data_IF_305042869838
#
_entry.id   IF_305042869838
#
_cell.length_a   1.000
_cell.length_b   1.000
_cell.length_c   1.000
_cell.angle_alpha   90.00
_cell.angle_beta   90.00
_cell.angle_gamma   90.00
#
_symmetry.space_group_name_H-M   'P 1'
#
loop_
_entity.id
_entity.type
_entity.pdbx_description
1 polymer ?
#
# COMPACT_ATOMS: atom_id res chain seq x y z
N UNK A 1 -12.58 -20.03 -9.51
CA UNK A 1 -12.91 -18.91 -8.84
C UNK A 1 -12.53 -17.80 -9.40
N UNK A 2 -13.66 -16.30 -9.38
CA UNK A 2 -13.51 -15.00 -10.07
C UNK A 2 -11.86 -14.57 -9.03
N UNK A 3 -11.05 -14.04 -9.89
CA UNK A 3 -9.99 -13.67 -8.71
C UNK A 3 -10.57 -12.54 -8.33
N UNK A 4 -10.84 -11.81 -7.11
CA UNK A 4 -11.90 -10.81 -6.95
C UNK A 4 -10.33 -9.72 -7.60
N UNK A 5 -11.06 -8.59 -7.96
CA UNK A 5 -10.21 -7.62 -8.50
C UNK A 5 -9.70 -6.76 -7.39
N UNK A 6 -8.09 -6.37 -7.16
CA UNK A 6 -8.01 -5.62 -6.48
C UNK A 6 -8.33 -4.11 -6.35
N UNK A 7 -8.22 -3.61 -5.03
CA UNK A 7 -9.43 -2.50 -4.91
C UNK A 7 -8.30 -1.15 -4.68
N UNK A 8 -8.44 -0.03 -5.67
CA UNK A 8 -7.70 0.75 -5.44
C UNK A 8 -8.07 1.92 -4.62
N UNK A 9 -7.07 1.94 -3.44
CA UNK A 9 -7.26 3.43 -2.31
C UNK A 9 -5.78 4.28 -2.18
N UNK A 10 -6.22 5.12 -1.81
CA UNK A 10 -5.29 6.31 -1.84
C UNK A 10 -4.92 6.65 -0.21
N UNK A 11 -3.35 7.08 -0.31
CA UNK A 11 -2.93 7.04 1.20
C UNK A 11 -1.86 8.03 0.67
N UNK A 12 -1.28 7.94 2.03
CA UNK A 12 0.39 8.65 2.66
C UNK A 12 1.43 8.48 2.94
N UNK A 13 2.71 8.47 2.34
CA UNK A 13 4.07 7.56 2.24
C UNK A 13 4.20 8.10 4.12
N UNK A 14 4.55 7.43 5.19
CA UNK A 14 4.93 8.35 6.42
C UNK A 14 6.55 7.69 6.63
N UNK A 15 6.88 6.47 6.67
CA UNK A 15 7.81 6.01 6.52
C UNK A 15 8.26 4.95 5.62
N UNK A 16 9.92 5.37 4.81
CA UNK A 16 10.19 4.09 4.22
C UNK A 16 11.18 2.95 4.80
N UNK A 17 10.57 1.91 4.57
CA UNK A 17 11.76 0.71 4.98
C UNK A 17 12.46 -0.11 4.45
N UNK A 18 13.35 -0.90 4.81
CA UNK A 18 14.36 -2.10 4.13
C UNK A 18 13.70 -2.64 3.08
N UNK A 19 13.97 -3.17 1.86
CA UNK A 19 13.64 -4.14 1.11
C UNK A 19 12.45 -3.35 0.47
N UNK A 20 12.02 -2.35 0.06
CA UNK A 20 11.39 -1.23 -1.17
C UNK A 20 10.54 -1.63 -0.30
N UNK A 21 9.99 -1.39 0.84
CA UNK A 21 8.54 -1.36 1.10
C UNK A 21 8.14 -0.21 2.05
N UNK A 22 7.08 0.06 2.46
CA UNK A 22 6.62 1.81 2.51
C UNK A 22 5.50 1.58 3.80
N UNK A 23 4.98 2.29 4.61
CA UNK A 23 4.60 2.48 6.14
C UNK A 23 3.58 2.68 5.06
N UNK A 24 2.11 2.92 4.61
CA UNK A 24 1.02 3.91 4.12
C UNK A 24 0.10 3.74 5.00
N UNK A 25 -0.13 5.01 5.64
CA UNK A 25 -1.55 5.99 6.24
C UNK A 25 -2.18 5.84 5.48
N UNK A 26 -3.68 5.06 4.89
CA UNK A 26 -4.68 5.18 3.99
C UNK A 26 -5.71 6.47 4.58
N UNK A 27 -6.31 6.71 4.10
CA UNK A 27 -7.01 8.27 3.89
C UNK A 27 -8.12 7.71 5.15
N UNK A 28 -8.53 6.20 5.59
CA UNK A 28 -9.22 6.04 6.69
C UNK A 28 -8.68 6.03 7.95
N UNK A 29 -7.55 6.29 8.45
CA UNK A 29 -6.82 6.28 9.09
C UNK A 29 -6.09 4.59 9.68
N UNK A 30 -6.15 3.68 8.56
CA UNK A 30 -5.98 2.65 8.80
C UNK A 30 -4.15 2.21 7.98
N UNK A 31 -2.73 1.66 9.04
CA UNK A 31 -1.61 1.44 8.24
C UNK A 31 -1.56 0.82 7.93
N UNK A 32 -0.77 0.29 6.13
CA UNK A 32 -0.39 -0.55 5.92
C UNK A 32 0.89 -0.64 5.46
N UNK A 33 1.78 -1.89 4.83
CA UNK A 33 2.68 -2.42 4.34
C UNK A 33 2.47 -1.70 2.66
N UNK A 34 2.59 -1.16 1.88
CA UNK A 34 2.73 -0.91 0.91
C UNK A 34 4.48 -1.58 0.21
N UNK A 35 4.54 -1.93 -1.60
CA UNK A 35 5.59 -1.88 -1.86
C UNK A 35 5.47 -1.26 -3.62
N UNK A 36 6.46 -1.13 -4.16
CA UNK A 36 6.88 -0.61 -4.82
C UNK A 36 5.97 -1.72 -6.54
N UNK A 37 5.08 -1.31 -7.33
CA UNK A 37 4.65 -2.39 -8.12
C UNK A 37 5.86 -2.04 -9.22
N UNK A 38 6.64 -3.23 -10.16
CA UNK A 38 6.93 -3.03 -11.05
C UNK A 38 6.50 -2.65 -12.07
N UNK A 39 7.25 -2.09 -13.38
CA UNK A 39 6.86 -1.67 -14.96
C UNK A 39 5.37 -2.54 -15.06
#
# INVERSE_FOLDING_TARGET
>A
MPKEEAIEVQGNVVEALANTQFRVVLDNGHTVLAHVAGK
#
